data_IF_128071667385
#
_entry.id   IF_128071667385
#
_cell.length_a   1.000
_cell.length_b   1.000
_cell.length_c   1.000
_cell.angle_alpha   90.00
_cell.angle_beta   90.00
_cell.angle_gamma   90.00
#
_symmetry.space_group_name_H-M   'P 1'
#
loop_
_entity.id
_entity.type
_entity.pdbx_description
1 polymer ?
#
# COMPACT_ATOMS: atom_id res chain seq x y z
N UNK A 1 10.64 -17.72 -2.31
CA UNK A 1 10.44 -16.41 -2.82
C UNK A 1 10.31 -16.27 -4.48
N UNK A 2 10.27 -17.10 -5.31
CA UNK A 2 10.39 -17.05 -6.75
C UNK A 2 9.08 -17.42 -7.20
N UNK A 3 8.33 -18.62 -6.78
CA UNK A 3 7.02 -19.08 -6.75
C UNK A 3 6.22 -17.58 -5.95
N UNK A 4 6.47 -16.96 -5.03
CA UNK A 4 5.73 -15.91 -4.58
C UNK A 4 5.66 -14.51 -5.67
N UNK A 5 6.85 -14.37 -6.16
CA UNK A 5 7.12 -13.26 -7.33
C UNK A 5 6.35 -13.78 -8.46
N UNK A 6 6.05 -15.28 -8.55
CA UNK A 6 5.13 -15.03 -10.16
C UNK A 6 3.94 -15.25 -9.69
N UNK A 7 3.25 -15.66 -8.55
CA UNK A 7 2.09 -15.52 -8.06
C UNK A 7 1.67 -14.19 -7.38
N UNK A 8 2.22 -13.30 -7.58
CA UNK A 8 2.00 -12.06 -7.22
C UNK A 8 1.86 -10.71 -8.14
N UNK A 9 2.00 -11.54 -9.62
CA UNK A 9 2.22 -10.61 -10.75
C UNK A 9 0.48 -10.98 -11.61
N UNK A 10 0.03 -9.67 -11.49
CA UNK A 10 -1.75 -10.02 -12.56
C UNK A 10 -1.23 -10.60 -14.04
N UNK A 11 -1.69 -11.55 -14.25
CA UNK A 11 -2.13 -12.43 -15.13
C UNK A 11 -3.14 -12.07 -16.39
N UNK A 12 -3.28 -11.05 -17.13
CA UNK A 12 -3.86 -10.90 -18.37
C UNK A 12 -4.98 -11.93 -18.78
N UNK A 13 -4.49 -12.99 -19.18
CA UNK A 13 -5.09 -14.40 -19.81
C UNK A 13 -6.35 -14.91 -18.08
N UNK A 14 -5.92 -14.45 -16.98
CA UNK A 14 -7.01 -14.29 -16.13
C UNK A 14 -7.90 -13.33 -15.79
N UNK A 15 -8.02 -12.03 -16.21
CA UNK A 15 -8.82 -11.28 -16.44
C UNK A 15 -10.03 -11.46 -17.71
N UNK A 16 -11.29 -11.40 -17.00
CA UNK A 16 -11.86 -11.69 -18.07
C UNK A 16 -13.18 -10.75 -17.96
N UNK A 17 -13.62 -10.24 -19.36
CA UNK A 17 -15.23 -9.03 -19.45
C UNK A 17 -16.71 -10.10 -19.19
N UNK A 18 -17.19 -9.63 -18.58
CA UNK A 18 -18.52 -9.92 -18.05
C UNK A 18 -19.55 -8.90 -18.79
N UNK A 19 -20.22 -9.21 -19.52
CA UNK A 19 -21.60 -8.80 -20.43
C UNK A 19 -22.44 -8.65 -19.45
N UNK A 20 -23.03 -7.13 -19.26
CA UNK A 20 -24.12 -7.41 -18.46
C UNK A 20 -25.06 -6.20 -19.13
N UNK A 21 -25.38 -6.68 -20.36
CA UNK A 21 -26.09 -5.66 -21.31
C UNK A 21 -25.07 -4.13 -21.72
N UNK A 22 -25.67 -3.12 -20.99
CA UNK A 22 -25.37 -1.92 -21.37
C UNK A 22 -24.12 -1.28 -20.47
N UNK A 23 -23.85 -2.37 -19.82
CA UNK A 23 -22.41 -2.61 -19.15
C UNK A 23 -21.34 -3.68 -19.47
N UNK A 24 -20.20 -2.85 -19.10
CA UNK A 24 -19.16 -4.48 -18.93
C UNK A 24 -18.45 -4.43 -17.59
N UNK A 25 -18.30 -5.51 -17.25
CA UNK A 25 -17.85 -5.74 -15.53
C UNK A 25 -16.35 -6.47 -15.91
N UNK A 26 -15.49 -6.01 -15.54
CA UNK A 26 -13.98 -7.07 -15.57
C UNK A 26 -14.27 -7.64 -13.99
N UNK A 27 -13.85 -9.25 -14.41
CA UNK A 27 -13.87 -9.72 -13.17
C UNK A 27 -12.51 -10.30 -13.29
N UNK A 28 -11.43 -10.33 -12.40
CA UNK A 28 -9.77 -10.76 -12.22
C UNK A 28 -10.13 -12.04 -11.43
N UNK A 29 -10.23 -13.54 -12.12
CA UNK A 29 -10.29 -14.33 -11.89
C UNK A 29 -8.69 -14.84 -10.91
N UNK A 30 -7.63 -13.89 -11.12
CA UNK A 30 -6.22 -14.30 -10.52
C UNK A 30 -6.08 -13.11 -9.69
N UNK A 31 -6.59 -12.74 -8.90
CA UNK A 31 -7.21 -11.75 -8.02
C UNK A 31 -6.66 -12.70 -6.13
N UNK A 32 -7.37 -13.53 -6.43
CA UNK A 32 -7.52 -14.66 -5.17
C UNK A 32 -6.11 -15.24 -4.76
N UNK A 33 -5.57 -15.52 -5.93
CA UNK A 33 -3.67 -16.30 -5.88
C UNK A 33 -3.33 -14.55 -5.57
N UNK A 34 -2.92 -13.97 -6.04
CA UNK A 34 -2.52 -12.56 -5.89
C UNK A 34 -2.77 -12.29 -4.14
N UNK A 35 -3.48 -11.86 -3.74
CA UNK A 35 -3.88 -12.51 -2.02
C UNK A 35 -3.28 -12.80 -1.65
N UNK A 36 -3.19 -14.11 -1.82
CA UNK A 36 -2.82 -15.43 -1.34
C UNK A 36 -1.18 -15.42 -1.43
N UNK A 37 -0.40 -14.88 -2.12
CA UNK A 37 0.88 -14.91 -1.99
C UNK A 37 1.41 -13.63 -1.90
N UNK A 38 0.71 -12.64 -1.26
CA UNK A 38 0.86 -11.58 -0.10
C UNK A 38 0.39 -11.94 1.17
N UNK A 39 -0.06 -12.44 1.51
CA UNK A 39 -0.46 -12.98 2.77
C UNK A 39 0.42 -14.13 3.11
N UNK A 40 1.18 -14.64 2.55
CA UNK A 40 2.40 -15.68 2.36
C UNK A 40 3.52 -14.56 2.87
N UNK A 41 3.76 -14.25 2.18
CA UNK A 41 4.81 -12.88 2.64
C UNK A 41 4.40 -11.98 3.84
N UNK A 42 3.37 -12.31 4.14
CA UNK A 42 3.20 -11.12 5.36
C UNK A 42 3.63 -11.95 6.61
N UNK A 43 3.25 -13.86 7.04
CA UNK A 43 3.42 -14.80 7.32
C UNK A 43 5.21 -15.20 7.94
N UNK A 44 5.67 -15.34 6.22
CA UNK A 44 6.98 -15.23 6.24
C UNK A 44 7.53 -14.18 7.17
N UNK A 45 7.67 -12.88 6.88
CA UNK A 45 7.99 -11.98 7.66
C UNK A 45 8.10 -11.98 9.02
N UNK A 46 6.71 -11.97 9.52
CA UNK A 46 6.34 -12.45 10.79
C UNK A 46 6.86 -13.67 11.75
N UNK A 47 7.23 -14.91 10.78
CA UNK A 47 8.30 -15.61 11.26
C UNK A 47 9.71 -15.91 11.43
N UNK A 48 9.91 -14.89 10.14
CA UNK A 48 11.38 -15.00 9.95
C UNK A 48 11.81 -13.60 9.32
N UNK A 49 11.76 -12.81 10.42
CA UNK A 49 12.10 -11.09 9.62
C UNK A 49 13.20 -11.05 9.36
N UNK A 50 14.41 -11.44 9.63
CA UNK A 50 15.64 -11.00 9.28
C UNK A 50 16.11 -11.85 7.36
N UNK A 51 15.40 -13.19 7.68
CA UNK A 51 15.77 -13.65 6.00
C UNK A 51 14.71 -12.87 4.94
N UNK A 52 13.39 -12.05 5.34
CA UNK A 52 12.41 -12.05 4.48
C UNK A 52 12.31 -10.61 4.15
N UNK A 53 12.85 -10.06 5.04
CA UNK A 53 13.21 -8.41 4.85
C UNK A 53 14.36 -8.27 4.11
N UNK A 54 13.86 -8.46 2.57
CA UNK A 54 15.21 -8.01 1.54
C UNK A 54 14.47 -7.51 0.79
N UNK A 55 15.46 -6.90 -0.62
CA UNK A 55 15.12 -5.93 -1.19
C UNK A 55 13.98 -6.55 -2.35
N UNK A 56 14.23 -7.67 -2.39
CA UNK A 56 12.74 -8.47 -3.09
C UNK A 56 11.63 -8.51 -2.60
N UNK A 57 11.18 -8.28 -1.11
CA UNK A 57 9.89 -8.55 -0.82
C UNK A 57 9.49 -6.35 -0.84
N UNK A 58 10.52 -5.74 -1.00
CA UNK A 58 10.33 -4.02 -0.79
C UNK A 58 9.76 -4.12 -2.61
N UNK A 59 9.96 -4.79 -3.54
CA UNK A 59 9.97 -4.67 -4.42
C UNK A 59 8.41 -4.84 -4.51
N UNK A 60 8.62 -6.01 -4.06
CA UNK A 60 6.81 -6.91 -3.80
C UNK A 60 5.76 -6.33 -3.50
N UNK A 61 6.05 -5.24 -2.30
CA UNK A 61 5.31 -4.62 -1.68
C UNK A 61 5.21 -3.41 -2.79
N UNK A 62 5.53 -2.58 -3.55
CA UNK A 62 5.64 -1.85 -4.18
C UNK A 62 4.81 -2.38 -5.55
N UNK A 63 4.89 -3.53 -5.88
CA UNK A 63 4.21 -3.95 -6.87
C UNK A 63 2.61 -3.75 -6.41
N UNK A 64 2.55 -4.37 -5.34
CA UNK A 64 1.14 -4.56 -4.48
C UNK A 64 0.21 -3.27 -4.56
N UNK A 65 1.27 -2.81 -4.25
CA UNK A 65 0.81 -0.76 -3.63
C UNK A 65 0.21 -0.67 -4.94
N UNK A 66 0.56 -0.72 -6.39
CA UNK A 66 -0.25 0.01 -7.77
C UNK A 66 -1.10 -1.49 -8.31
N UNK A 67 -1.64 -2.49 -6.96
CA UNK A 67 -2.68 -3.70 -7.55
C UNK A 67 -4.07 -2.92 -6.88
N UNK A 68 -4.89 -3.96 -7.26
CA UNK A 68 -6.62 -3.87 -6.52
C UNK A 68 -6.27 -3.85 -5.28
N UNK A 69 -6.93 -3.12 -4.63
CA UNK A 69 -7.51 -2.35 -3.52
C UNK A 69 -7.41 -3.68 -2.52
N UNK A 70 -7.62 -4.47 -2.51
CA UNK A 70 -7.49 -6.09 -1.28
C UNK A 70 -6.13 -6.26 -1.36
N UNK A 71 -5.12 -6.32 -2.50
CA UNK A 71 -3.70 -6.48 -2.41
C UNK A 71 -2.99 -5.37 -1.71
N UNK A 72 -3.36 -4.10 -2.12
CA UNK A 72 -3.02 -2.66 -1.42
C UNK A 72 -3.17 -2.53 -0.12
N UNK A 73 -4.30 -3.53 0.73
CA UNK A 73 -4.37 -3.69 2.10
C UNK A 73 -3.31 -4.02 2.39
N UNK A 74 -2.92 -5.81 2.14
CA UNK A 74 -2.06 -6.27 2.67
C UNK A 74 -0.35 -5.70 2.32
N UNK A 75 -0.58 -4.88 1.19
CA UNK A 75 0.80 -5.00 1.22
C UNK A 75 1.04 -3.19 2.42
N UNK A 76 0.35 -2.78 2.53
CA UNK A 76 0.15 -1.59 3.36
C UNK A 76 0.33 -1.98 4.67
N UNK A 77 0.05 -3.04 5.27
CA UNK A 77 -0.12 -3.52 6.74
C UNK A 77 1.99 -4.16 6.04
N UNK A 78 2.34 -5.06 5.11
CA UNK A 78 3.72 -5.05 4.86
C UNK A 78 4.53 -4.17 5.35
N UNK A 79 4.29 -2.88 4.44
CA UNK A 79 4.77 -1.67 4.81
C UNK A 79 4.87 -1.75 6.50
N UNK A 80 4.04 -1.52 6.87
CA UNK A 80 4.38 -1.23 8.00
C UNK A 80 4.96 -2.31 9.57
N UNK A 81 4.72 -3.37 8.63
CA UNK A 81 5.56 -4.30 9.79
C UNK A 81 7.02 -4.56 9.09
N UNK A 82 7.84 -3.97 7.81
CA UNK A 82 8.53 -3.81 7.43
C UNK A 82 9.47 -2.62 8.07
N UNK A 83 8.74 -1.32 8.52
CA UNK A 83 8.85 -0.30 9.26
C UNK A 83 9.41 -0.69 10.59
N UNK A 84 8.81 -1.38 11.12
CA UNK A 84 9.02 -1.83 13.09
C UNK A 84 10.02 -2.60 12.75
N UNK A 85 10.89 -3.10 12.08
CA UNK A 85 11.54 -3.87 11.78
C UNK A 85 13.58 -3.04 11.85
N UNK A 86 14.03 -2.68 13.12
CA UNK A 86 15.32 -1.48 12.73
C UNK A 86 16.35 -1.67 11.67
N UNK A 87 16.38 -3.46 11.68
CA UNK A 87 17.29 -4.02 11.09
C UNK A 87 16.94 -3.95 9.47
N UNK A 88 15.78 -3.57 8.88
CA UNK A 88 15.04 -3.37 7.69
C UNK A 88 15.18 -2.09 7.60
N UNK A 89 15.14 -0.97 8.34
CA UNK A 89 15.10 0.57 7.35
C UNK A 89 15.79 0.63 6.86
N UNK A 90 17.55 0.39 7.05
CA UNK A 90 18.34 0.86 6.02
C UNK A 90 17.69 0.40 4.22
N UNK A 91 17.30 -0.80 4.20
CA UNK A 91 16.46 -1.41 2.75
C UNK A 91 15.39 -0.15 2.66
N UNK A 92 14.90 -0.07 3.28
CA UNK A 92 13.56 0.71 2.97
C UNK A 92 13.83 2.24 2.81
N UNK A 93 15.04 3.04 2.84
CA UNK A 93 15.55 4.47 3.25
C UNK A 93 15.49 4.91 1.62
N UNK A 94 16.50 3.80 1.18
CA UNK A 94 16.60 3.99 -0.33
C UNK A 94 15.41 3.47 -1.37
N UNK A 95 14.29 3.18 -0.80
CA UNK A 95 13.32 3.25 -1.81
C UNK A 95 12.23 4.12 -1.41
N UNK A 96 12.25 5.10 -0.50
CA UNK A 96 10.95 5.78 -0.44
C UNK A 96 10.29 6.12 -0.90
N UNK A 97 11.60 7.42 -2.03
CA UNK A 97 11.23 7.76 -3.34
C UNK A 97 10.09 7.05 -4.04
N UNK A 98 10.71 5.88 -4.02
CA UNK A 98 9.45 5.00 -4.80
C UNK A 98 7.88 4.56 -4.11
N UNK A 99 7.35 4.55 -3.16
CA UNK A 99 6.18 4.99 -2.48
C UNK A 99 5.19 6.64 -2.78
N UNK A 100 6.16 7.29 -3.36
CA UNK A 100 5.03 8.58 -3.68
C UNK A 100 4.11 8.56 -4.99
N UNK A 101 4.55 7.64 -5.55
CA UNK A 101 4.00 7.77 -6.77
C UNK A 101 2.79 6.71 -6.49
N UNK A 102 2.84 5.56 -5.85
CA UNK A 102 1.34 4.66 -5.57
C UNK A 102 0.79 5.21 -4.67
N UNK A 103 1.05 5.89 -3.52
CA UNK A 103 0.53 6.58 -2.45
C UNK A 103 -0.36 8.28 -2.96
N UNK A 104 0.13 8.56 -4.07
CA UNK A 104 -0.64 9.75 -3.88
C UNK A 104 -1.25 9.40 -5.11
N UNK A 105 -1.46 8.49 -6.10
CA UNK A 105 -2.34 7.82 -6.48
C UNK A 105 -3.64 7.16 -6.00
N UNK A 106 -3.28 6.45 -5.07
CA UNK A 106 -4.28 5.71 -4.33
C UNK A 106 -5.52 6.67 -3.79
N UNK A 107 -4.28 7.50 -2.94
CA UNK A 107 -5.37 8.45 -2.30
C UNK A 107 -5.99 10.49 -3.23
N UNK A 108 -4.94 10.24 -3.76
CA UNK A 108 -6.40 10.90 -4.60
C UNK A 108 -7.93 10.36 -5.52
N UNK A 109 -7.67 8.96 -5.98
CA UNK A 109 -8.65 8.04 -6.26
C UNK A 109 -9.79 8.18 -5.11
N UNK A 110 -8.93 7.76 -3.83
CA UNK A 110 -10.08 8.17 -2.66
C UNK A 110 -10.45 9.38 -2.43
N UNK A 111 -9.80 10.63 -2.52
CA UNK A 111 -10.79 11.40 -1.89
C UNK A 111 -11.41 12.01 -3.12
N UNK A 112 -11.32 11.40 -4.85
CA UNK A 112 -12.32 11.61 -5.72
C UNK A 112 -13.68 11.12 -5.55
N UNK A 113 -13.59 9.92 -5.24
CA UNK A 113 -14.42 8.72 -4.68
C UNK A 113 -15.52 9.41 -3.50
N UNK A 114 -14.59 10.06 -2.94
CA UNK A 114 -15.33 11.07 -1.04
C UNK A 114 -16.03 12.00 -1.82
N UNK A 115 -15.55 13.00 -2.52
CA UNK A 115 -16.49 14.20 -3.50
C UNK A 115 -17.29 14.04 -4.39
N UNK A 116 -17.25 13.04 -4.64
CA UNK A 116 -18.36 12.10 -5.51
C UNK A 116 -19.32 11.11 -5.02
N UNK A 117 -19.33 11.11 -3.57
CA UNK A 117 -20.07 10.50 -2.76
C UNK A 117 -20.33 8.92 -3.49
N UNK A 118 -19.48 8.35 -3.55
CA UNK A 118 -19.32 7.02 -4.19
C UNK A 118 -18.46 6.03 -3.18
N UNK A 119 -19.45 5.06 -3.10
CA UNK A 119 -18.46 4.00 -1.81
C UNK A 119 -17.92 4.62 -0.86
N UNK A 120 -17.98 6.09 -0.15
CA UNK A 120 -17.34 6.86 0.52
C UNK A 120 -17.22 6.13 2.17
N UNK A 121 -17.78 5.41 2.51
CA UNK A 121 -17.13 4.49 3.85
C UNK A 121 -15.97 3.31 3.32
N UNK A 122 -15.81 3.50 1.85
CA UNK A 122 -14.83 2.06 1.94
C UNK A 122 -13.61 3.39 1.09
N UNK A 123 -13.86 4.03 0.51
CA UNK A 123 -12.44 5.34 0.30
C UNK A 123 -12.21 5.86 1.61
N UNK A 124 -12.86 6.09 2.61
CA UNK A 124 -12.53 6.77 3.41
C UNK A 124 -11.79 5.76 4.51
N UNK A 125 -12.00 4.50 4.66
CA UNK A 125 -11.72 3.62 5.17
C UNK A 125 -10.46 2.91 4.73
N UNK A 126 -9.88 3.33 3.52
CA UNK A 126 -9.11 3.30 2.48
C UNK A 126 -7.66 4.59 2.93
N UNK A 127 -8.40 5.68 2.88
CA UNK A 127 -7.57 6.93 3.31
C UNK A 127 -7.33 6.40 4.86
N UNK A 128 -7.56 6.18 5.76
CA UNK A 128 -7.06 5.84 7.27
C UNK A 128 -5.56 5.14 7.36
N UNK A 129 -6.36 3.99 6.30
CA UNK A 129 -4.93 3.19 6.07
C UNK A 129 -3.76 3.78 5.59
N UNK A 130 -3.80 3.90 3.99
CA UNK A 130 -2.84 5.07 3.84
C UNK A 130 -2.37 5.84 4.47
N UNK A 131 -2.83 6.86 5.38
CA UNK A 131 -2.80 8.19 6.32
C UNK A 131 -1.71 7.63 7.41
N UNK A 132 -2.04 6.08 8.13
CA UNK A 132 -1.32 5.15 9.16
C UNK A 132 -0.05 4.52 8.81
N UNK A 133 -0.23 4.04 7.57
CA UNK A 133 1.32 3.64 6.99
C UNK A 133 1.96 4.86 6.44
N UNK A 134 1.90 6.44 6.11
CA UNK A 134 2.71 7.07 5.93
C UNK A 134 3.46 7.48 6.98
N UNK A 135 1.93 7.80 8.07
CA UNK A 135 2.79 7.97 9.65
C UNK A 135 3.59 7.15 9.93
N UNK A 136 4.24 6.13 9.52
CA UNK A 136 5.07 5.55 10.08
C UNK A 136 6.30 5.83 8.64
N UNK A 137 6.13 6.00 7.96
CA UNK A 137 7.28 6.22 7.09
C UNK A 137 7.75 7.52 7.03
N UNK A 138 6.80 8.23 7.57
CA UNK A 138 7.29 10.06 7.20
C UNK A 138 8.69 10.22 8.52
N UNK A 139 8.47 9.67 9.57
CA UNK A 139 9.86 10.31 10.29
C UNK A 139 11.33 9.62 9.97
N UNK A 140 10.70 8.48 8.97
CA UNK A 140 12.21 7.93 8.75
C UNK A 140 12.49 8.75 7.66
N UNK A 141 11.42 9.22 6.47
CA UNK A 141 12.07 9.63 5.25
C UNK A 141 12.11 11.37 5.86
N UNK A 142 12.02 11.92 6.71
CA UNK A 142 12.67 12.95 7.62
C UNK A 142 14.06 13.20 8.07
N UNK A 143 14.20 12.13 8.54
CA UNK A 143 15.39 12.21 9.46
C UNK A 143 16.50 11.60 8.19
N UNK A 144 15.98 10.95 7.37
CA UNK A 144 17.00 11.20 5.68
C UNK A 144 16.78 12.06 4.82
N UNK A 145 16.37 12.91 5.42
CA UNK A 145 16.11 14.42 4.49
C UNK A 145 15.59 13.86 2.41
N UNK A 146 14.54 13.29 2.95
CA UNK A 146 14.13 12.18 1.67
C UNK A 146 13.11 13.38 0.95
N UNK A 147 13.88 14.39 0.19
CA UNK A 147 13.10 15.55 -0.36
C UNK A 147 11.88 15.21 -1.30
N UNK A 148 11.57 14.15 -2.44
CA UNK A 148 10.29 13.50 -3.25
C UNK A 148 9.19 13.58 -1.97
N UNK A 149 9.89 12.70 -1.22
CA UNK A 149 8.60 12.41 -0.03
C UNK A 149 8.38 13.15 1.02
N UNK A 150 9.25 14.00 1.16
CA UNK A 150 8.58 15.46 2.52
C UNK A 150 7.87 16.57 1.63
N UNK A 151 8.14 16.67 0.01
CA UNK A 151 7.13 17.32 -0.99
C UNK A 151 6.16 16.85 -1.16
N UNK A 152 6.01 15.68 -0.92
CA UNK A 152 4.62 15.15 -1.12
C UNK A 152 3.66 14.77 -0.38
N UNK A 153 4.23 14.76 0.93
CA UNK A 153 3.35 14.92 2.31
C UNK A 153 3.17 16.31 2.79
N UNK A 154 4.03 17.52 2.05
CA UNK A 154 3.87 18.87 2.14
C UNK A 154 2.38 18.90 1.34
N UNK A 155 2.49 18.48 0.04
CA UNK A 155 1.40 19.00 -0.69
C UNK A 155 0.02 18.19 -0.34
N UNK A 156 0.31 16.66 0.04
CA UNK A 156 -1.22 16.27 -0.27
C UNK A 156 -1.86 16.75 1.64
N UNK A 157 -1.25 17.09 2.22
CA UNK A 157 -1.60 17.84 3.93
C UNK A 157 -2.30 18.99 3.43
N UNK A 158 -2.42 19.33 2.18
CA UNK A 158 -3.50 20.74 2.06
C UNK A 158 -4.58 20.36 1.73
N UNK A 159 -4.53 18.78 1.13
CA UNK A 159 -6.19 18.24 0.96
C UNK A 159 -6.91 18.10 2.32
N UNK A 160 -7.80 18.85 3.05
CA UNK A 160 -8.80 18.73 4.19
C UNK A 160 -9.67 17.46 4.75
N UNK A 161 -9.54 16.64 3.35
CA UNK A 161 -9.97 15.62 3.43
C UNK A 161 -9.07 14.47 4.32
N UNK A 162 -7.86 14.43 3.36
CA UNK A 162 -6.66 13.91 3.97
C UNK A 162 -6.02 14.22 4.99
N UNK A 163 -5.93 15.40 5.35
CA UNK A 163 -5.56 16.45 6.59
C UNK A 163 -5.93 15.71 7.86
N UNK A 164 -7.20 15.87 7.87
CA UNK A 164 -8.60 15.27 8.80
C UNK A 164 -8.23 13.68 8.83
N UNK A 165 -8.08 13.17 8.37
CA UNK A 165 -7.97 11.40 8.60
C UNK A 165 -6.66 11.50 8.94
N UNK A 166 -5.17 12.13 8.19
CA UNK A 166 -3.65 12.13 9.28
C UNK A 166 -4.05 12.37 10.40
N UNK A 167 -4.36 13.30 10.69
CA UNK A 167 -4.10 14.04 12.26
C UNK A 167 -4.77 12.65 13.19
N UNK A 168 -6.01 12.09 13.01
CA UNK A 168 -6.43 11.00 13.95
C UNK A 168 -5.73 9.04 13.16
N UNK A 169 -5.36 9.12 12.20
CA UNK A 169 -4.62 8.02 12.20
C UNK A 169 -3.59 7.61 13.19
N UNK A 170 -3.77 6.61 13.98
CA UNK A 170 -2.51 6.14 15.07
C UNK A 170 -1.50 5.95 14.41
N UNK A 171 -0.58 5.93 14.78
CA UNK A 171 0.59 5.25 14.30
C UNK A 171 0.78 3.82 15.13
N UNK A 172 0.38 2.51 14.23
CA UNK A 172 0.63 1.40 15.11
C UNK A 172 1.20 1.14 16.33
N UNK A 173 1.83 2.31 16.83
CA UNK A 173 2.46 1.55 18.35
C UNK A 173 1.31 1.85 19.47
N UNK A 174 -0.12 2.25 19.64
CA UNK A 174 -1.03 1.97 20.19
C UNK A 174 -1.87 1.17 20.97
N UNK A 175 -0.75 -0.12 20.76
CA UNK A 175 -2.04 -1.38 20.89
C UNK A 175 -0.73 -2.63 21.44
N UNK A 176 -0.28 -2.12 22.34
CA UNK A 176 0.89 -3.15 23.27
C UNK A 176 0.47 -2.59 24.73
#
# INVERSE_FOLDING_TARGET
FERIKEDSKQKPELIREVDLGPFKHKVDDGLPLRKFAYTVCTSLLTAYPEQIASPALIDLVLQGLADNEDVQVICCQLLQDLCSWQFALFRIIGRIGDLVEPFDRCIMRCIKQVQAKQQVSRAMDMLRLYARTLKIVEPIAEANQHKTFVDFMSRIMKDNTFAGVYEHASSGKDSL
#
